data_IF_219947927152
#
_entry.id   IF_219947927152
#
_cell.length_a   1.000
_cell.length_b   1.000
_cell.length_c   1.000
_cell.angle_alpha   90.00
_cell.angle_beta   90.00
_cell.angle_gamma   90.00
#
_symmetry.space_group_name_H-M   'P 1'
#
loop_
_entity.id
_entity.type
_entity.pdbx_description
1 polymer ?
#
# COMPACT_ATOMS: atom_id res chain seq x y z
N UNK A 1 -15.24 -53.65 20.02
CA UNK A 1 -15.68 -52.43 19.65
C UNK A 1 -15.37 -52.16 18.36
N UNK A 2 -15.96 -51.43 17.67
CA UNK A 2 -16.29 -51.34 16.20
C UNK A 2 -14.11 -50.82 15.65
N UNK A 3 -14.03 -51.08 14.53
CA UNK A 3 -12.71 -50.52 14.09
C UNK A 3 -12.72 -49.14 13.92
N UNK A 4 -14.17 -48.49 13.72
CA UNK A 4 -14.52 -47.31 13.46
C UNK A 4 -14.22 -46.46 14.97
N UNK A 5 -14.52 -47.42 16.15
CA UNK A 5 -14.39 -46.50 17.33
C UNK A 5 -13.06 -46.36 17.76
N UNK A 6 -11.94 -47.70 17.13
CA UNK A 6 -10.49 -47.24 17.83
C UNK A 6 -10.10 -46.22 16.85
N UNK A 7 -10.51 -46.21 15.58
CA UNK A 7 -10.05 -45.42 14.74
C UNK A 7 -10.09 -43.65 14.74
N UNK A 8 -11.54 -43.20 15.65
CA UNK A 8 -11.75 -42.16 16.27
C UNK A 8 -11.41 -41.75 17.39
N UNK A 9 -10.63 -42.98 18.33
CA UNK A 9 -10.21 -42.40 19.76
C UNK A 9 -8.46 -42.06 19.24
N UNK A 10 -7.86 -43.05 18.33
CA UNK A 10 -6.95 -42.92 17.97
C UNK A 10 -6.35 -41.27 17.15
N UNK A 11 -7.01 -40.67 16.27
CA UNK A 11 -7.30 -39.70 15.85
C UNK A 11 -7.38 -38.64 16.51
N UNK A 12 -8.14 -38.60 17.86
CA UNK A 12 -9.05 -37.52 18.65
C UNK A 12 -7.59 -37.06 19.68
N UNK A 13 -6.81 -38.37 20.28
CA UNK A 13 -5.60 -38.69 20.99
C UNK A 13 -4.63 -37.81 20.24
N UNK A 14 -4.37 -38.22 18.84
CA UNK A 14 -3.50 -37.80 18.02
C UNK A 14 -3.37 -35.92 18.11
N UNK A 15 -4.27 -35.21 17.80
CA UNK A 15 -5.01 -33.99 17.78
C UNK A 15 -5.02 -33.71 19.10
N UNK A 16 -5.08 -34.30 20.28
CA UNK A 16 -5.27 -33.59 21.64
C UNK A 16 -3.46 -33.60 21.93
N UNK A 17 -2.63 -34.61 21.22
CA UNK A 17 -0.56 -34.49 21.49
C UNK A 17 -0.62 -33.31 20.75
N UNK A 18 -1.03 -33.18 19.49
CA UNK A 18 -0.58 -32.08 18.95
C UNK A 18 -0.78 -30.52 19.33
N UNK A 19 -1.87 -30.79 19.95
CA UNK A 19 -2.37 -29.71 20.36
C UNK A 19 -0.95 -28.78 21.87
N UNK A 20 -1.17 -30.10 22.58
CA UNK A 20 0.10 -29.93 24.25
C UNK A 20 1.23 -29.82 23.29
N UNK A 21 1.81 -29.43 22.14
CA UNK A 21 3.57 -29.82 22.08
C UNK A 21 3.58 -27.92 21.08
N UNK A 22 2.14 -27.67 21.05
CA UNK A 22 2.70 -26.15 20.64
C UNK A 22 2.64 -25.36 21.97
N UNK A 23 4.00 -24.62 21.91
CA UNK A 23 4.01 -23.34 22.74
C UNK A 23 3.44 -22.43 22.64
N UNK A 24 2.46 -22.30 23.12
CA UNK A 24 1.46 -20.80 23.33
C UNK A 24 2.71 -19.68 23.82
N UNK A 25 3.80 -19.87 22.86
CA UNK A 25 4.40 -18.72 23.06
C UNK A 25 4.14 -17.63 22.83
N UNK A 26 2.94 -16.65 23.43
CA UNK A 26 2.53 -15.21 23.55
C UNK A 26 3.62 -14.84 24.21
N UNK A 27 4.65 -14.88 23.96
CA UNK A 27 5.91 -13.73 24.06
C UNK A 27 5.27 -12.55 22.88
N UNK A 28 4.38 -11.44 23.47
CA UNK A 28 4.68 -10.89 22.65
C UNK A 28 6.11 -9.80 22.76
N UNK A 29 6.99 -10.22 21.24
CA UNK A 29 8.39 -9.85 21.36
C UNK A 29 7.86 -7.93 21.08
N UNK A 30 7.96 -7.66 21.96
CA UNK A 30 8.25 -6.30 22.03
C UNK A 30 9.69 -5.73 21.07
N UNK A 31 9.17 -6.22 19.90
CA UNK A 31 10.23 -5.34 18.93
C UNK A 31 10.61 -3.89 19.30
N UNK A 32 11.69 -3.66 19.77
CA UNK A 32 12.48 -2.94 20.16
C UNK A 32 12.37 -1.32 19.34
N UNK A 33 11.32 -1.52 18.38
CA UNK A 33 11.21 -0.14 17.99
C UNK A 33 11.27 1.27 19.23
N UNK A 34 12.20 1.68 18.97
CA UNK A 34 11.97 2.80 20.01
C UNK A 34 10.61 3.79 19.25
N UNK A 35 9.50 4.09 20.63
CA UNK A 35 8.24 4.89 19.77
C UNK A 35 9.26 6.33 19.09
N UNK A 36 9.11 6.43 17.99
CA UNK A 36 9.20 7.98 17.66
C UNK A 36 9.46 9.09 19.24
N UNK A 37 10.47 9.69 19.30
CA UNK A 37 10.63 10.23 20.41
C UNK A 37 9.33 11.36 20.33
N UNK A 38 8.83 11.32 21.44
CA UNK A 38 7.92 12.20 21.80
C UNK A 38 8.08 13.85 21.85
N UNK A 39 7.95 14.50 20.33
CA UNK A 39 8.66 15.35 20.13
C UNK A 39 8.79 16.13 18.71
N UNK A 40 8.33 15.39 17.71
CA UNK A 40 7.87 15.25 16.40
C UNK A 40 6.78 16.00 16.69
N UNK A 41 5.82 17.04 16.25
CA UNK A 41 5.10 17.60 16.68
C UNK A 41 4.46 17.67 14.92
N UNK A 42 4.10 16.24 14.50
CA UNK A 42 3.15 16.15 13.49
C UNK A 42 2.31 16.93 12.51
N UNK A 43 2.66 17.91 11.87
CA UNK A 43 2.08 18.46 11.49
C UNK A 43 0.12 17.89 11.03
N UNK A 44 -0.89 18.69 11.38
CA UNK A 44 -2.08 17.92 11.26
C UNK A 44 -2.86 18.97 10.41
N UNK A 45 -3.08 17.92 9.05
CA UNK A 45 -4.07 18.86 8.50
C UNK A 45 -5.88 19.04 8.53
N UNK A 46 -6.07 18.56 9.72
CA UNK A 46 -7.36 18.52 10.32
C UNK A 46 -8.43 17.30 10.07
N UNK A 47 -9.28 17.89 10.37
CA UNK A 47 -10.74 16.12 10.21
C UNK A 47 -11.47 16.71 8.79
N UNK A 48 -11.28 17.54 8.03
CA UNK A 48 -11.77 18.21 6.95
C UNK A 48 -11.39 18.58 5.98
N UNK A 49 -11.65 18.53 4.47
CA UNK A 49 -11.16 19.13 3.21
C UNK A 49 -10.74 20.96 4.03
N UNK A 50 -11.96 21.39 4.25
CA UNK A 50 -12.02 22.54 4.74
C UNK A 50 -11.01 23.00 5.73
N UNK A 51 -10.99 22.34 6.68
CA UNK A 51 -9.80 22.38 7.35
C UNK A 51 -8.09 22.49 6.87
N UNK A 52 -8.19 21.34 6.54
CA UNK A 52 -7.09 21.16 5.46
C UNK A 52 -6.90 22.36 4.65
N UNK A 53 -7.22 22.93 3.57
CA UNK A 53 -7.01 23.72 2.86
C UNK A 53 -7.00 25.25 3.96
N UNK A 54 -7.50 25.33 5.40
CA UNK A 54 -7.30 26.39 6.18
C UNK A 54 -5.54 26.30 6.90
N UNK A 55 -5.26 25.10 6.91
CA UNK A 55 -4.06 24.86 7.75
C UNK A 55 -2.80 24.54 6.38
N UNK A 56 -3.07 24.76 5.11
CA UNK A 56 -2.52 25.36 3.90
C UNK A 56 -2.03 24.31 3.23
N UNK A 57 -2.44 22.57 3.68
CA UNK A 57 -2.53 21.22 2.96
C UNK A 57 -2.94 21.29 1.37
N UNK A 58 -2.48 20.38 0.90
CA UNK A 58 -2.34 20.36 -0.56
C UNK A 58 -3.10 18.97 -0.66
N UNK A 59 -4.19 18.68 -1.48
CA UNK A 59 -5.20 17.03 -2.01
C UNK A 59 -3.97 16.17 -3.16
N UNK A 60 -3.17 15.31 -2.16
CA UNK A 60 -2.72 14.78 -3.24
C UNK A 60 -3.54 13.15 -3.83
N UNK A 61 -3.62 13.18 -4.78
CA UNK A 61 -5.27 12.34 -5.36
C UNK A 61 -4.02 10.89 -5.60
N UNK A 62 -2.37 10.80 -5.86
CA UNK A 62 -1.84 9.62 -5.83
C UNK A 62 -2.15 8.44 -4.41
N UNK A 63 -2.23 9.48 -3.23
CA UNK A 63 -2.27 8.92 -2.57
C UNK A 63 -3.50 8.67 -1.75
N UNK A 64 -4.10 9.68 -2.29
CA UNK A 64 -5.91 9.90 -1.46
C UNK A 64 -5.39 10.69 -0.37
N UNK A 65 -5.03 11.53 0.32
CA UNK A 65 -4.02 12.19 1.22
C UNK A 65 -3.85 13.73 1.37
N UNK A 66 -4.43 14.34 2.62
CA UNK A 66 -4.25 15.95 2.10
C UNK A 66 -2.57 15.72 3.19
N UNK A 67 -1.58 16.51 2.57
CA UNK A 67 -0.37 16.82 2.81
C UNK A 67 0.15 17.75 3.31
N UNK A 68 0.99 18.13 4.61
CA UNK A 68 1.41 18.96 4.64
C UNK A 68 2.14 19.62 3.68
N UNK A 69 2.53 21.52 3.99
CA UNK A 69 3.38 22.26 3.16
C UNK A 69 4.30 21.96 3.26
N UNK A 70 5.25 21.34 3.87
CA UNK A 70 6.79 20.98 4.28
C UNK A 70 7.15 19.13 3.33
N UNK A 71 5.89 18.80 3.10
CA UNK A 71 5.58 17.00 2.13
C UNK A 71 5.69 17.29 1.20
N UNK A 72 6.56 17.10 0.21
CA UNK A 72 6.99 17.37 -1.17
C UNK A 72 5.96 16.18 -1.71
N UNK A 73 5.16 16.41 -2.75
CA UNK A 73 4.16 15.96 -3.75
C UNK A 73 5.68 14.77 -4.80
N UNK A 74 5.17 13.71 -4.46
CA UNK A 74 5.94 12.43 -5.28
C UNK A 74 5.00 12.31 -6.01
N UNK A 75 5.55 12.19 -7.71
CA UNK A 75 4.50 11.82 -8.88
C UNK A 75 3.30 11.91 -8.94
N UNK A 76 2.69 12.54 -8.02
CA UNK A 76 1.16 13.37 -7.94
C UNK A 76 1.08 13.68 -9.68
N UNK A 77 1.63 14.75 -10.17
CA UNK A 77 0.81 15.53 -11.57
C UNK A 77 1.64 14.49 -12.30
N UNK A 78 2.36 13.57 -12.52
CA UNK A 78 3.13 12.78 -13.52
C UNK A 78 1.48 11.61 -13.34
N UNK A 79 1.37 11.33 -12.38
CA UNK A 79 -0.42 10.41 -12.11
C UNK A 79 -1.09 11.08 -13.21
N UNK A 80 -1.50 12.17 -12.54
CA UNK A 80 -2.64 12.68 -13.33
C UNK A 80 -2.84 13.32 -14.66
N UNK A 81 -1.42 13.00 -15.25
CA UNK A 81 -1.25 13.09 -16.45
C UNK A 81 -1.73 11.47 -17.56
N UNK A 82 -1.20 10.83 -16.64
CA UNK A 82 -1.21 9.17 -17.23
C UNK A 82 -2.49 8.97 -17.56
N UNK A 83 -4.11 9.62 -17.26
CA UNK A 83 -5.38 9.55 -16.97
C UNK A 83 -6.47 10.30 -16.85
N UNK A 84 -7.41 10.13 -17.11
CA UNK A 84 -8.66 11.12 -16.96
C UNK A 84 -9.03 10.36 -15.87
N UNK A 85 -8.41 10.14 -14.57
CA UNK A 85 -9.45 9.26 -13.49
C UNK A 85 -10.87 9.26 -12.92
N UNK A 86 -11.15 8.58 -13.27
CA UNK A 86 -12.69 8.58 -12.57
C UNK A 86 -12.91 7.71 -11.68
N UNK A 87 -14.06 8.40 -10.50
CA UNK A 87 -14.49 7.54 -9.78
C UNK A 87 -15.76 7.75 -9.79
N UNK A 88 -16.12 6.63 -8.53
CA UNK A 88 -18.08 6.15 -8.89
C UNK A 88 -18.31 5.86 -7.61
N UNK A 89 -19.10 6.11 -7.18
CA UNK A 89 -20.04 5.72 -6.32
C UNK A 89 -21.19 4.19 -6.05
N UNK A 90 -20.84 3.82 -7.09
CA UNK A 90 -21.03 2.22 -7.14
C UNK A 90 -19.91 1.48 -7.78
N UNK A 91 -19.68 0.33 -7.53
CA UNK A 91 -18.73 -0.67 -8.48
C UNK A 91 -19.27 -0.97 -9.73
N UNK A 92 -20.40 -0.46 -10.09
CA UNK A 92 -20.73 -1.13 -11.47
C UNK A 92 -20.51 0.34 -12.67
N UNK A 93 -19.68 1.14 -11.76
CA UNK A 93 -19.46 2.53 -12.35
C UNK A 93 -20.59 3.46 -13.21
N UNK A 94 -22.06 3.53 -12.53
CA UNK A 94 -22.87 3.65 -13.12
C UNK A 94 -22.99 5.41 -12.89
N UNK A 95 -23.00 5.60 -11.47
CA UNK A 95 -23.04 6.83 -10.79
C UNK A 95 -21.62 7.59 -10.72
N UNK A 96 -21.25 8.33 -11.68
CA UNK A 96 -19.62 9.68 -11.24
C UNK A 96 -19.76 10.29 -9.81
N UNK A 97 -18.70 10.07 -9.09
CA UNK A 97 -18.29 11.12 -7.98
C UNK A 97 -18.06 12.57 -8.60
N UNK A 98 -19.14 13.29 -8.25
CA UNK A 98 -18.54 14.54 -8.38
C UNK A 98 -19.29 15.65 -7.27
N UNK A 99 -18.55 17.15 -7.64
CA UNK A 99 -19.09 17.93 -6.82
C UNK A 99 -19.13 17.61 -5.03
N UNK A 100 -20.38 17.89 -4.80
CA UNK A 100 -20.58 17.51 -3.11
C UNK A 100 -19.82 16.04 -2.96
N UNK A 101 -20.19 14.63 -3.65
CA UNK A 101 -19.82 13.44 -3.38
C UNK A 101 -18.52 13.34 -3.47
N UNK A 102 -17.97 14.33 -4.37
CA UNK A 102 -16.11 14.25 -4.48
C UNK A 102 -16.02 14.80 -2.71
N UNK A 103 -15.94 16.27 -2.71
CA UNK A 103 -15.82 16.32 -0.81
C UNK A 103 -16.19 15.67 -0.23
N UNK A 104 -17.44 14.67 -0.14
CA UNK A 104 -17.86 13.89 0.93
C UNK A 104 -16.67 12.73 1.05
N UNK A 105 -15.75 12.70 0.10
CA UNK A 105 -15.15 11.11 -0.33
C UNK A 105 -13.79 11.86 0.42
N UNK A 106 -13.16 13.29 -0.27
CA UNK A 106 -12.23 13.70 0.90
C UNK A 106 -12.36 13.67 2.18
N UNK A 107 -13.48 14.15 2.61
CA UNK A 107 -14.10 13.99 4.02
C UNK A 107 -14.39 12.45 4.99
N UNK A 108 -13.66 11.88 4.29
CA UNK A 108 -13.80 10.33 4.76
C UNK A 108 -15.34 9.82 5.16
N UNK A 109 -16.16 10.84 4.50
CA UNK A 109 -17.86 10.28 4.45
C UNK A 109 -18.48 9.50 3.87
N UNK A 110 -17.74 8.82 2.63
CA UNK A 110 -18.10 8.21 1.44
C UNK A 110 -16.70 6.90 0.78
N UNK A 111 -16.96 5.83 0.64
CA UNK A 111 -16.08 5.24 -0.28
C UNK A 111 -16.28 5.52 -1.87
N UNK A 112 -15.45 5.50 -2.17
CA UNK A 112 -15.13 5.50 -3.49
C UNK A 112 -14.49 4.79 -4.52
N UNK A 113 -15.21 3.90 -5.72
CA UNK A 113 -14.86 3.01 -6.84
C UNK A 113 -13.90 3.95 -7.82
N UNK A 114 -12.59 3.49 -8.06
CA UNK A 114 -11.83 3.23 -9.25
C UNK A 114 -11.60 2.43 -10.43
N UNK A 115 -11.09 2.84 -11.84
CA UNK A 115 -11.30 1.73 -12.88
C UNK A 115 -9.65 0.86 -12.48
N UNK A 116 -9.28 -0.02 -12.90
CA UNK A 116 -8.85 -1.36 -12.52
C UNK A 116 -7.37 -0.34 -13.44
N UNK A 117 -7.58 0.54 -14.25
CA UNK A 117 -6.43 1.13 -14.87
C UNK A 117 -5.88 2.33 -13.80
N UNK A 118 -6.29 2.93 -13.25
CA UNK A 118 -6.14 3.98 -12.41
C UNK A 118 -5.27 3.15 -10.78
N UNK A 119 -5.64 2.19 -10.28
CA UNK A 119 -5.50 1.43 -9.48
C UNK A 119 -3.81 0.75 -9.77
N UNK A 120 -3.67 0.15 -11.36
CA UNK A 120 -2.58 -0.12 -11.16
C UNK A 120 -1.82 1.11 -11.92
N UNK A 121 -2.00 1.77 -11.94
CA UNK A 121 -1.48 3.26 -12.06
C UNK A 121 -1.02 3.89 -10.97
N UNK A 122 -1.37 4.08 -9.89
CA UNK A 122 -1.31 4.15 -8.75
C UNK A 122 0.04 3.65 -8.21
N UNK A 123 -0.10 2.22 -8.27
CA UNK A 123 0.84 1.16 -7.95
C UNK A 123 2.30 1.66 -8.55
N UNK A 124 1.95 1.86 -9.96
CA UNK A 124 3.08 2.62 -10.94
C UNK A 124 4.05 3.35 -10.13
N UNK A 125 2.79 4.52 -10.04
CA UNK A 125 3.58 5.69 -9.42
C UNK A 125 4.22 6.20 -7.95
N UNK A 126 3.11 5.50 -7.16
CA UNK A 126 3.92 4.99 -5.45
C UNK A 126 5.37 4.09 -5.52
N UNK A 127 5.78 3.36 -6.69
CA UNK A 127 6.66 2.83 -6.63
C UNK A 127 8.23 4.28 -7.19
N UNK A 128 7.62 5.30 -8.50
CA UNK A 128 8.07 6.21 -8.85
C UNK A 128 8.47 6.88 -7.50
N UNK A 129 7.52 7.41 -6.71
CA UNK A 129 7.55 8.33 -5.40
C UNK A 129 8.73 7.63 -4.88
N UNK A 130 8.57 6.68 -4.38
CA UNK A 130 9.73 5.69 -3.22
C UNK A 130 11.21 5.84 -3.92
N UNK A 131 11.07 5.51 -4.84
CA UNK A 131 12.31 5.55 -5.84
C UNK A 131 12.93 7.53 -5.56
N UNK A 132 12.22 8.50 -5.67
CA UNK A 132 12.19 9.97 -5.72
C UNK A 132 12.70 10.06 -3.94
N UNK A 133 12.36 9.45 -3.41
CA UNK A 133 12.28 9.20 -1.53
C UNK A 133 13.66 9.18 -1.80
N UNK A 134 14.20 7.93 -2.17
CA UNK A 134 15.56 7.06 -1.78
C UNK A 134 16.92 8.06 -2.79
N UNK A 135 16.07 8.84 -3.88
CA UNK A 135 17.46 9.49 -4.73
C UNK A 135 17.89 11.17 -3.97
N UNK A 136 16.17 11.58 -3.32
CA UNK A 136 16.39 13.15 -2.85
C UNK A 136 16.54 13.08 -1.44
N UNK A 137 16.66 12.07 -0.69
CA UNK A 137 16.46 11.73 0.84
C UNK A 137 15.85 12.69 1.15
N UNK A 138 14.85 13.38 0.86
CA UNK A 138 13.38 14.50 1.46
C UNK A 138 12.31 13.58 2.32
N UNK A 139 11.52 14.50 3.12
CA UNK A 139 10.61 14.08 3.81
C UNK A 139 9.96 13.49 3.01
N UNK A 140 8.96 12.69 3.78
CA UNK A 140 7.77 11.81 2.79
C UNK A 140 6.86 11.22 3.60
N UNK A 141 5.25 11.59 3.04
CA UNK A 141 4.21 10.92 3.74
C UNK A 141 4.82 9.49 4.27
N UNK A 142 3.79 8.62 5.44
CA UNK A 142 4.17 7.29 5.90
C UNK A 142 3.97 6.11 4.58
N UNK A 143 2.53 6.47 4.08
CA UNK A 143 2.15 6.14 3.31
C UNK A 143 2.64 5.10 1.80
N UNK A 144 4.39 6.38 1.82
CA UNK A 144 4.91 5.68 0.60
C UNK A 144 5.80 4.85 0.65
N UNK A 145 6.10 4.48 2.12
CA UNK A 145 7.19 3.67 2.71
C UNK A 145 6.39 2.40 3.50
N UNK A 146 5.25 2.20 3.49
CA UNK A 146 4.96 1.52 4.15
C UNK A 146 4.93 0.16 3.41
N UNK A 147 6.07 -1.27 3.47
CA UNK A 147 5.78 -2.26 3.29
C UNK A 147 4.86 -3.16 2.87
N UNK A 148 3.32 -3.20 3.94
CA UNK A 148 2.11 -3.59 3.55
C UNK A 148 1.71 -3.32 1.66
N UNK A 149 1.68 -1.87 2.07
CA UNK A 149 1.31 -1.03 0.72
C UNK A 149 1.82 -1.61 -0.39
N UNK A 150 3.18 -1.08 -0.31
CA UNK A 150 4.64 -2.07 -1.17
C UNK A 150 4.25 -3.42 -1.50
N UNK A 151 4.04 -4.00 -1.08
CA UNK A 151 3.88 -5.62 -0.89
C UNK A 151 2.21 -5.76 -1.84
N UNK A 152 1.20 -5.25 -1.45
CA UNK A 152 0.33 -5.39 -2.30
C UNK A 152 0.14 -4.56 -3.88
N UNK A 153 0.56 -3.15 -4.04
CA UNK A 153 1.41 -2.47 -5.11
C UNK A 153 2.30 -3.55 -6.02
N UNK A 154 3.19 -4.34 -5.92
CA UNK A 154 4.38 -5.21 -6.44
C UNK A 154 3.31 -6.62 -6.78
N UNK A 155 1.94 -6.88 -5.75
CA UNK A 155 1.68 -8.22 -6.21
C UNK A 155 0.39 -8.19 -7.06
N UNK A 156 -0.67 -6.98 -7.00
CA UNK A 156 -1.28 -6.73 -7.69
C UNK A 156 -0.61 -6.08 -9.46
N UNK A 157 0.30 -5.21 -9.55
CA UNK A 157 0.76 -4.97 -10.39
C UNK A 157 1.36 -6.41 -11.67
N UNK A 158 1.82 -7.45 -10.57
CA UNK A 158 2.55 -8.66 -11.13
C UNK A 158 1.39 -9.32 -11.63
N UNK A 159 0.65 -9.50 -11.14
CA UNK A 159 -0.76 -10.58 -11.20
C UNK A 159 -1.77 -9.60 -12.80
N UNK A 160 -1.69 -8.46 -12.71
CA UNK A 160 -2.27 -7.57 -13.63
C UNK A 160 -1.18 -7.80 -15.22
N UNK A 161 -0.06 -8.24 -15.03
CA UNK A 161 0.92 -8.20 -16.03
C UNK A 161 0.82 -9.64 -16.41
N UNK A 162 0.59 -10.65 -15.74
CA UNK A 162 0.68 -12.32 -16.10
C UNK A 162 -0.56 -12.57 -17.01
N UNK A 163 -1.51 -11.65 -16.93
CA UNK A 163 -2.98 -11.78 -17.84
C UNK A 163 -2.57 -11.23 -19.55
N UNK A 164 -1.05 -10.49 -19.33
CA UNK A 164 -1.33 -10.15 -21.26
C UNK A 164 -0.55 -11.66 -21.99
N UNK A 165 -1.20 -11.54 -22.84
CA UNK A 165 -1.31 -12.75 -23.99
C UNK A 165 0.34 -12.48 -24.30
N UNK A 166 1.13 -11.49 -24.12
CA UNK A 166 2.53 -11.63 -24.46
C UNK A 166 3.64 -11.34 -23.68
N UNK A 167 3.19 -11.72 -22.64
CA UNK A 167 4.17 -12.18 -20.81
C UNK A 167 4.86 -13.11 -21.24
N UNK A 168 5.29 -13.70 -22.00
CA UNK A 168 6.34 -14.49 -22.40
C UNK A 168 6.95 -14.80 -23.65
N UNK A 169 6.59 -13.13 -24.35
CA UNK A 169 7.53 -12.67 -25.71
C UNK A 169 8.53 -12.13 -25.38
N UNK A 170 9.50 -12.70 -26.05
CA UNK A 170 10.77 -11.80 -26.13
C UNK A 170 11.53 -10.74 -26.61
N UNK A 171 11.23 -9.39 -25.97
CA UNK A 171 11.46 -8.19 -26.33
C UNK A 171 13.03 -7.36 -25.96
N UNK A 172 13.18 -8.08 -24.97
CA UNK A 172 14.43 -7.64 -24.87
C UNK A 172 15.82 -8.22 -24.49
N UNK A 173 16.64 -8.07 -24.46
CA UNK A 173 18.02 -9.00 -24.08
C UNK A 173 17.88 -8.72 -22.50
N UNK A 174 18.54 -9.61 -22.04
CA UNK A 174 18.93 -9.34 -20.36
C UNK A 174 19.97 -8.45 -20.56
N UNK A 175 20.08 -7.61 -19.31
CA UNK A 175 21.61 -7.20 -19.04
C UNK A 175 22.57 -8.20 -18.60
N UNK A 176 24.04 -7.19 -19.08
CA UNK A 176 25.10 -8.10 -18.50
C UNK A 176 25.44 -7.99 -17.16
N UNK A 177 25.80 -9.19 -16.51
CA UNK A 177 26.21 -9.49 -15.11
C UNK A 177 27.19 -8.34 -14.77
N UNK A 178 27.06 -7.41 -13.93
CA UNK A 178 27.53 -6.38 -13.16
C UNK A 178 28.57 -6.96 -12.15
N UNK A 179 29.61 -7.08 -12.31
CA UNK A 179 30.37 -7.07 -10.96
C UNK A 179 30.72 -5.83 -10.00
N UNK A 180 30.12 -4.77 -10.24
CA UNK A 180 30.70 -3.71 -9.50
C UNK A 180 29.10 -3.06 -8.87
N UNK A 181 28.70 -4.26 -8.56
CA UNK A 181 27.02 -3.37 -6.99
C UNK A 181 28.21 -3.88 -5.91
N UNK A 182 28.08 -2.40 -5.35
CA UNK A 182 28.83 -2.70 -3.92
C UNK A 182 27.89 -1.91 -2.57
N UNK A 183 27.39 -2.48 -1.47
CA UNK A 183 26.51 -1.68 -0.64
C UNK A 183 27.11 -0.55 -0.36
N UNK A 184 26.67 0.65 -0.20
CA UNK A 184 26.88 1.83 0.74
C UNK A 184 25.91 1.37 2.06
N UNK A 185 27.04 1.47 3.01
CA UNK A 185 26.65 1.47 4.33
C UNK A 185 27.16 3.01 4.99
N UNK A 186 25.82 3.61 5.16
CA UNK A 186 25.63 5.00 6.10
C UNK A 186 26.13 4.92 7.13
N UNK A 187 27.42 5.42 7.96
CA UNK A 187 27.80 5.06 8.92
C UNK A 187 26.98 6.13 9.81
#
# INVERSE_FOLDING_TARGET
>A
MSVYGVVLVLTAAFVALLLLKIPLDLRSRSDGRRAPAAGQDHFHCGNSSAQALKAGCTFDQLLWAWLPPDCPEYANQEFMKAGDWRYYLDPLGKQRATGASWTAAMDNEINLWGEKGEHLSHCVFMFLSLGRIVHDGTAYPPRLVSNEHLDHCAEYLLEALRKGDDWQTMENSVGKVSYEEYCFRYH
#
